data_IF_535583285100
#
_entry.id   IF_535583285100
#
_cell.length_a   1.000
_cell.length_b   1.000
_cell.length_c   1.000
_cell.angle_alpha   90.00
_cell.angle_beta   90.00
_cell.angle_gamma   90.00
#
_symmetry.space_group_name_H-M   'P 1'
#
loop_
_entity.id
_entity.type
_entity.pdbx_description
1 polymer ?
#
# COMPACT_ATOMS: atom_id res chain seq x y z
N UNK A 1 -2.64 13.03 -30.46
CA UNK A 1 -1.33 13.33 -29.28
C UNK A 1 -0.65 14.45 -30.04
N UNK A 2 -0.81 15.18 -29.23
CA UNK A 2 0.38 16.28 -29.63
C UNK A 2 1.75 16.24 -29.30
N UNK A 3 2.33 16.33 -29.85
CA UNK A 3 3.90 15.96 -29.24
C UNK A 3 4.50 17.37 -29.52
N UNK A 4 5.41 17.79 -28.41
CA UNK A 4 5.53 19.57 -27.86
C UNK A 4 6.87 19.72 -29.12
N UNK A 5 7.83 18.77 -28.53
CA UNK A 5 9.13 18.25 -29.57
C UNK A 5 9.54 17.59 -29.66
N UNK A 6 10.37 16.96 -30.87
CA UNK A 6 11.65 16.28 -31.21
C UNK A 6 12.82 16.43 -30.32
N UNK A 7 13.74 15.92 -29.65
CA UNK A 7 14.51 16.04 -28.99
C UNK A 7 15.63 15.00 -29.85
N UNK A 8 16.95 15.45 -30.12
CA UNK A 8 17.63 14.14 -30.83
C UNK A 8 18.65 13.89 -29.10
N UNK A 9 18.40 12.93 -29.07
CA UNK A 9 19.40 12.26 -28.00
C UNK A 9 20.46 11.07 -28.31
N UNK A 10 21.65 11.50 -28.24
CA UNK A 10 22.84 10.71 -28.31
C UNK A 10 22.54 9.44 -27.70
N UNK A 11 22.14 8.24 -28.55
CA UNK A 11 22.68 7.26 -28.29
C UNK A 11 23.80 6.22 -28.48
N UNK A 12 24.19 5.69 -27.70
CA UNK A 12 25.49 4.49 -27.80
C UNK A 12 25.76 3.28 -27.43
N UNK A 13 26.09 1.98 -28.06
CA UNK A 13 25.81 0.80 -27.98
C UNK A 13 26.87 0.22 -26.24
N UNK A 14 26.23 -0.47 -25.68
CA UNK A 14 26.71 -0.55 -24.14
C UNK A 14 28.11 -1.05 -24.71
N UNK A 15 29.34 -1.27 -24.44
CA UNK A 15 30.19 -1.35 -24.83
C UNK A 15 31.30 -1.42 -26.33
N UNK A 16 30.67 -0.33 -27.04
CA UNK A 16 31.76 -0.03 -27.72
C UNK A 16 31.52 1.71 -27.93
N UNK A 17 33.23 2.26 -27.72
CA UNK A 17 33.43 3.33 -27.51
C UNK A 17 33.26 4.62 -28.99
N UNK A 18 33.03 3.37 -29.94
CA UNK A 18 33.17 4.53 -31.35
C UNK A 18 31.46 4.21 -31.94
N UNK A 19 30.43 4.34 -31.48
CA UNK A 19 29.43 3.76 -31.68
C UNK A 19 27.90 4.75 -31.64
N UNK A 20 28.24 6.23 -31.55
CA UNK A 20 27.94 7.26 -30.54
C UNK A 20 26.49 7.33 -32.25
N UNK A 21 25.07 7.40 -32.15
CA UNK A 21 24.38 7.37 -32.87
C UNK A 21 23.10 8.61 -32.27
N UNK A 22 22.89 9.51 -33.16
CA UNK A 22 21.78 10.77 -32.33
C UNK A 22 19.89 9.75 -33.30
N UNK A 23 19.57 9.93 -32.17
CA UNK A 23 18.30 9.44 -32.57
C UNK A 23 16.90 10.07 -32.13
N UNK A 24 15.98 10.83 -33.04
CA UNK A 24 15.06 11.14 -32.70
C UNK A 24 14.09 10.66 -31.97
N UNK A 25 13.38 11.14 -30.44
CA UNK A 25 12.85 10.58 -29.66
C UNK A 25 11.75 11.80 -29.72
N UNK A 26 10.72 11.16 -29.40
CA UNK A 26 9.12 12.71 -29.69
C UNK A 26 8.95 12.18 -28.03
N UNK A 27 8.58 13.83 -27.56
CA UNK A 27 8.34 14.07 -25.75
C UNK A 27 6.91 14.12 -26.38
N UNK A 28 6.63 13.89 -25.63
CA UNK A 28 4.24 14.20 -25.44
C UNK A 28 4.04 15.57 -24.28
N UNK A 29 3.44 15.61 -24.99
CA UNK A 29 2.68 17.02 -23.91
C UNK A 29 2.02 17.15 -22.51
N UNK A 30 2.37 15.77 -22.41
CA UNK A 30 1.67 15.32 -20.65
C UNK A 30 2.58 15.10 -19.71
N UNK A 31 2.13 15.68 -18.31
CA UNK A 31 2.97 16.13 -17.33
C UNK A 31 4.14 15.11 -16.72
N UNK A 32 4.86 15.15 -15.66
CA UNK A 32 5.65 14.63 -14.99
C UNK A 32 6.65 13.20 -15.47
N UNK A 33 5.93 11.98 -15.95
CA UNK A 33 6.68 11.38 -16.76
C UNK A 33 7.07 11.05 -18.29
N UNK A 34 8.55 11.51 -18.42
CA UNK A 34 9.55 11.22 -19.12
C UNK A 34 8.96 10.04 -20.30
N UNK A 35 7.78 9.97 -20.90
CA UNK A 35 8.02 8.96 -22.24
C UNK A 35 8.80 9.15 -23.19
N UNK A 36 9.77 8.57 -23.58
CA UNK A 36 10.57 8.62 -24.90
C UNK A 36 10.02 7.58 -25.75
N UNK A 37 9.10 8.15 -26.63
CA UNK A 37 8.78 7.54 -27.64
C UNK A 37 10.27 7.16 -29.18
N UNK A 38 11.04 6.65 -28.82
CA UNK A 38 12.39 6.41 -29.34
C UNK A 38 11.50 6.08 -30.87
N UNK A 39 11.79 6.49 -32.56
CA UNK A 39 11.99 5.96 -33.40
C UNK A 39 13.36 4.53 -33.98
N UNK A 40 13.12 3.94 -34.96
CA UNK A 40 13.50 2.80 -34.81
C UNK A 40 15.44 2.70 -34.82
N UNK A 41 15.82 2.92 -33.88
CA UNK A 41 16.97 3.19 -33.29
C UNK A 41 18.08 2.27 -34.18
N UNK A 42 17.57 1.01 -34.28
CA UNK A 42 18.23 -0.38 -34.07
C UNK A 42 18.74 -0.09 -35.91
N UNK A 43 18.11 0.32 -36.92
CA UNK A 43 18.61 0.41 -38.50
C UNK A 43 20.24 1.31 -38.57
N UNK A 44 19.68 2.53 -37.52
CA UNK A 44 20.86 3.77 -37.49
C UNK A 44 22.02 3.42 -36.70
N UNK A 45 21.87 1.96 -35.78
CA UNK A 45 22.96 1.21 -35.66
C UNK A 45 23.73 0.51 -36.51
N UNK A 46 23.13 0.24 -37.41
CA UNK A 46 23.46 -1.12 -38.80
C UNK A 46 22.87 -2.03 -38.50
N UNK A 47 22.03 -2.29 -37.38
CA UNK A 47 21.49 -3.78 -37.20
C UNK A 47 20.45 -3.93 -38.15
N UNK A 48 19.92 -4.63 -38.74
CA UNK A 48 18.55 -5.32 -39.74
C UNK A 48 18.11 -6.38 -39.08
N UNK A 49 16.82 -6.09 -38.97
CA UNK A 49 15.73 -7.39 -38.32
C UNK A 49 15.52 -8.43 -39.49
N UNK A 50 15.89 -9.09 -39.15
CA UNK A 50 15.29 -10.62 -40.10
C UNK A 50 14.45 -11.34 -39.42
N UNK A 51 13.00 -11.77 -40.51
CA UNK A 51 12.27 -12.90 -39.65
C UNK A 51 12.30 -14.14 -40.34
N UNK A 52 12.51 -14.91 -39.35
CA UNK A 52 12.78 -16.38 -39.60
C UNK A 52 11.30 -17.55 -39.72
N UNK A 53 11.58 -18.25 -40.72
CA UNK A 53 10.39 -19.50 -41.12
C UNK A 53 8.66 -19.10 -41.07
N UNK A 54 8.65 -18.83 -42.88
CA UNK A 54 7.65 -19.15 -43.40
C UNK A 54 7.73 -20.78 -44.01
N UNK A 55 7.70 -21.79 -43.08
CA UNK A 55 6.58 -23.03 -43.68
C UNK A 55 5.08 -23.56 -43.60
N UNK A 56 4.97 -23.70 -44.81
CA UNK A 56 3.44 -23.43 -44.58
C UNK A 56 3.00 -25.17 -44.50
N UNK A 57 1.49 -24.64 -43.42
CA UNK A 57 1.09 -25.70 -42.81
C UNK A 57 -0.39 -25.94 -43.52
N UNK A 58 -0.29 -27.43 -44.72
CA UNK A 58 -1.52 -27.52 -44.96
C UNK A 58 -2.71 -28.41 -44.16
N UNK A 59 -3.16 -27.79 -43.86
CA UNK A 59 -5.15 -27.92 -43.38
C UNK A 59 -4.89 -29.40 -43.45
N UNK A 60 -5.53 -30.10 -42.70
CA UNK A 60 -6.51 -31.82 -42.45
C UNK A 60 -7.34 -31.44 -41.81
N UNK A 61 -8.30 -32.24 -42.13
CA UNK A 61 -9.85 -32.49 -41.44
C UNK A 61 -9.87 -33.31 -40.72
N UNK A 62 -10.91 -33.12 -39.33
CA UNK A 62 -11.19 -34.55 -39.08
C UNK A 62 -11.77 -34.51 -37.76
N UNK A 63 -13.43 -34.44 -38.00
CA UNK A 63 -14.70 -33.81 -36.86
C UNK A 63 -14.36 -35.27 -36.00
N UNK A 64 -13.44 -35.97 -35.88
CA UNK A 64 -13.52 -37.64 -35.29
C UNK A 64 -12.88 -37.11 -33.92
N UNK A 65 -12.13 -36.11 -34.01
CA UNK A 65 -10.99 -35.48 -32.72
C UNK A 65 -11.64 -35.49 -31.57
N UNK A 66 -12.89 -34.82 -31.49
CA UNK A 66 -13.42 -33.93 -30.30
C UNK A 66 -13.76 -34.73 -29.56
N UNK A 67 -14.85 -36.08 -29.79
CA UNK A 67 -15.04 -36.93 -29.23
C UNK A 67 -14.01 -38.17 -28.37
N UNK A 68 -13.01 -37.86 -28.51
CA UNK A 68 -11.57 -38.89 -28.36
C UNK A 68 -10.76 -37.92 -26.94
N UNK A 69 -10.80 -36.50 -27.44
CA UNK A 69 -10.38 -35.60 -26.83
C UNK A 69 -11.00 -35.42 -25.99
N UNK A 70 -12.46 -34.83 -25.42
CA UNK A 70 -13.54 -35.60 -24.56
C UNK A 70 -13.45 -36.10 -23.56
N UNK A 71 -13.14 -37.55 -24.06
CA UNK A 71 -13.19 -38.54 -23.51
C UNK A 71 -11.55 -38.45 -22.42
N UNK A 72 -11.02 -38.24 -22.77
CA UNK A 72 -9.41 -38.43 -22.53
C UNK A 72 -9.40 -37.34 -21.38
N UNK A 73 -9.46 -36.15 -21.56
CA UNK A 73 -10.23 -34.79 -20.88
C UNK A 73 -11.38 -35.36 -19.87
N UNK A 74 -11.91 -36.41 -19.54
CA UNK A 74 -12.86 -36.34 -18.59
C UNK A 74 -11.99 -37.50 -17.36
N UNK A 75 -11.76 -38.33 -18.29
CA UNK A 75 -10.59 -39.16 -17.46
C UNK A 75 -9.46 -38.85 -17.01
N UNK A 76 -8.35 -37.87 -17.61
CA UNK A 76 -7.58 -36.96 -16.97
C UNK A 76 -8.43 -35.92 -15.54
N UNK A 77 -9.15 -35.57 -16.01
CA UNK A 77 -9.88 -34.88 -14.91
C UNK A 77 -10.21 -35.74 -13.95
N UNK A 78 -10.81 -36.91 -13.41
CA UNK A 78 -10.79 -37.76 -13.09
C UNK A 78 -9.12 -38.37 -12.01
N UNK A 79 -8.74 -38.68 -12.91
CA UNK A 79 -7.31 -38.97 -12.52
C UNK A 79 -6.44 -37.75 -11.75
N UNK A 80 -7.01 -36.27 -12.55
CA UNK A 80 -6.70 -35.45 -11.41
C UNK A 80 -6.80 -35.03 -10.34
N UNK A 81 -8.29 -35.51 -9.84
CA UNK A 81 -9.20 -35.36 -8.76
C UNK A 81 -8.44 -36.16 -8.19
N UNK A 82 -8.55 -37.27 -8.19
CA UNK A 82 -8.12 -38.09 -7.30
C UNK A 82 -6.73 -37.92 -7.00
N UNK A 83 -6.02 -37.98 -7.49
CA UNK A 83 -4.75 -37.04 -7.08
C UNK A 83 -4.50 -36.19 -6.57
N UNK A 84 -5.56 -34.92 -6.37
CA UNK A 84 -5.88 -33.70 -5.87
C UNK A 84 -6.27 -33.88 -4.47
N UNK A 85 -7.35 -34.90 -4.66
CA UNK A 85 -8.09 -35.35 -2.78
C UNK A 85 -6.64 -36.36 -2.53
N UNK A 86 -5.79 -37.11 -2.74
CA UNK A 86 -4.65 -37.80 -2.21
C UNK A 86 -3.41 -37.07 -1.48
N UNK A 87 -2.92 -35.80 -2.19
CA UNK A 87 -2.74 -34.56 -1.76
C UNK A 87 -2.41 -34.02 -0.64
N UNK A 88 -4.17 -33.26 -0.66
CA UNK A 88 -4.81 -32.80 0.21
C UNK A 88 -5.02 -33.68 1.51
N UNK A 89 -5.33 -34.72 1.23
CA UNK A 89 -5.58 -36.10 2.51
C UNK A 89 -4.31 -36.19 3.25
N UNK A 90 -3.28 -36.46 2.18
CA UNK A 90 -1.81 -35.93 3.16
C UNK A 90 -1.38 -35.17 3.41
N UNK A 91 -1.63 -33.55 3.06
CA UNK A 91 -1.08 -32.33 3.38
C UNK A 91 -2.01 -32.12 5.06
N UNK A 92 -3.42 -32.61 4.98
CA UNK A 92 -4.00 -31.93 6.03
C UNK A 92 -4.20 -33.30 7.02
N UNK A 93 -3.42 -34.54 6.93
CA UNK A 93 -3.27 -35.63 8.02
C UNK A 93 -4.76 -36.50 7.91
N UNK A 94 -5.89 -35.80 7.00
CA UNK A 94 -7.07 -36.61 6.99
C UNK A 94 -7.37 -38.03 7.53
N UNK A 95 -7.36 -38.69 8.76
CA UNK A 95 -7.65 -40.24 8.97
C UNK A 95 -9.07 -40.40 8.53
N UNK A 96 -9.88 -41.45 8.21
CA UNK A 96 -10.78 -42.22 7.94
C UNK A 96 -11.38 -42.33 9.17
N UNK A 97 -10.89 -42.78 10.82
CA UNK A 97 -11.56 -42.73 12.08
C UNK A 97 -11.35 -41.08 12.83
N UNK A 98 -11.23 -39.96 12.01
CA UNK A 98 -11.43 -38.60 12.24
C UNK A 98 -12.56 -38.28 11.76
N UNK A 99 -13.13 -38.79 10.56
CA UNK A 99 -14.26 -38.46 9.91
C UNK A 99 -15.40 -38.81 11.00
N UNK A 100 -16.37 -37.30 10.99
CA UNK A 100 -17.56 -37.40 11.81
C UNK A 100 -18.64 -38.12 10.83
N UNK A 101 -19.09 -39.41 12.15
CA UNK A 101 -20.01 -40.14 12.20
C UNK A 101 -21.70 -39.41 12.52
N UNK A 102 -22.66 -40.35 11.80
CA UNK A 102 -24.07 -39.88 12.45
C UNK A 102 -24.16 -40.10 13.99
N UNK A 103 -24.28 -38.80 14.86
CA UNK A 103 -24.82 -39.02 16.41
C UNK A 103 -23.13 -38.48 16.95
N UNK A 104 -22.38 -38.08 16.16
CA UNK A 104 -20.98 -37.18 16.90
C UNK A 104 -21.22 -36.06 17.33
N UNK A 105 -20.29 -35.89 18.03
CA UNK A 105 -20.12 -34.19 18.48
C UNK A 105 -19.38 -33.38 17.51
N UNK A 106 -19.63 -32.27 17.18
CA UNK A 106 -18.82 -31.47 16.40
C UNK A 106 -18.51 -30.52 16.41
N UNK A 107 -17.62 -29.49 16.53
CA UNK A 107 -17.46 -27.81 16.69
C UNK A 107 -17.28 -27.81 15.22
N UNK A 108 -17.98 -26.37 14.82
CA UNK A 108 -17.99 -25.87 13.40
C UNK A 108 -17.23 -24.85 13.47
N UNK A 109 -16.07 -24.82 12.00
CA UNK A 109 -15.19 -23.38 11.88
C UNK A 109 -16.17 -22.50 11.05
N UNK A 110 -15.92 -20.88 12.20
CA UNK A 110 -16.93 -20.24 11.20
C UNK A 110 -16.06 -19.21 9.84
N UNK A 111 -17.14 -19.23 9.02
CA UNK A 111 -16.03 -18.10 7.73
C UNK A 111 -15.75 -17.13 8.04
N UNK A 112 -14.77 -16.82 7.18
CA UNK A 112 -13.60 -15.61 8.25
C UNK A 112 -13.89 -14.36 8.19
N UNK A 113 -15.14 -14.04 7.61
CA UNK A 113 -16.68 -13.11 7.42
C UNK A 113 -17.24 -12.65 8.50
N UNK A 114 -17.30 -13.61 9.89
CA UNK A 114 -18.08 -13.56 10.81
C UNK A 114 -16.68 -13.43 11.94
N UNK A 115 -15.53 -13.91 11.81
CA UNK A 115 -14.40 -13.87 13.05
C UNK A 115 -13.80 -12.25 12.80
N UNK A 116 -14.33 -11.48 11.34
CA UNK A 116 -13.65 -10.35 11.88
C UNK A 116 -14.72 -9.49 12.41
N UNK A 117 -14.45 -9.18 13.22
CA UNK A 117 -15.30 -9.02 14.44
C UNK A 117 -14.58 -7.39 14.75
N UNK A 118 -14.92 -5.87 15.57
CA UNK A 118 -14.05 -5.10 16.25
C UNK A 118 -12.94 -4.84 16.50
N UNK A 119 -12.49 -6.43 16.96
CA UNK A 119 -11.29 -6.83 17.76
C UNK A 119 -10.76 -8.10 17.26
N UNK A 120 -10.18 -8.10 16.41
CA UNK A 120 -9.08 -9.75 15.76
C UNK A 120 -8.47 -10.42 16.72
N UNK A 121 -8.31 -10.38 17.79
CA UNK A 121 -7.37 -11.07 19.05
C UNK A 121 -8.38 -11.56 19.83
N UNK A 122 -9.78 -11.31 19.94
CA UNK A 122 -11.01 -12.09 20.73
C UNK A 122 -11.79 -12.86 19.65
N UNK A 123 -11.84 -13.04 18.65
CA UNK A 123 -12.71 -13.87 17.90
C UNK A 123 -12.53 -15.12 18.09
N UNK A 124 -13.54 -15.70 18.19
CA UNK A 124 -13.69 -17.52 18.80
C UNK A 124 -13.58 -18.11 17.16
N UNK A 125 -12.67 -18.80 16.65
CA UNK A 125 -12.60 -19.57 14.88
C UNK A 125 -13.76 -20.47 14.82
N UNK A 126 -14.07 -20.79 16.17
CA UNK A 126 -14.46 -22.15 16.18
C UNK A 126 -15.93 -21.77 17.00
N UNK A 127 -17.70 -22.30 16.20
CA UNK A 127 -18.36 -22.23 17.09
C UNK A 127 -19.27 -23.37 17.68
N UNK A 128 -19.73 -23.61 18.97
CA UNK A 128 -20.82 -24.51 19.49
C UNK A 128 -20.17 -26.28 19.29
N UNK A 129 -20.74 -26.49 20.06
CA UNK A 129 -20.85 -27.95 19.96
C UNK A 129 -22.28 -28.09 19.41
N UNK A 130 -22.10 -29.25 17.99
CA UNK A 130 -23.11 -29.35 17.29
C UNK A 130 -23.53 -30.80 17.28
N UNK A 131 -24.26 -31.68 16.64
CA UNK A 131 -24.19 -32.98 16.67
C UNK A 131 -24.83 -33.46 15.02
N UNK A 132 -24.07 -34.59 14.58
CA UNK A 132 -24.23 -34.64 13.15
C UNK A 132 -25.74 -35.41 12.99
N UNK A 133 -26.64 -35.09 11.98
CA UNK A 133 -27.90 -35.86 11.71
C UNK A 133 -27.74 -36.31 10.98
N UNK A 134 -26.90 -36.00 9.66
CA UNK A 134 -26.90 -36.96 8.64
C UNK A 134 -25.62 -36.91 7.95
N UNK A 135 -24.88 -37.43 6.80
CA UNK A 135 -23.67 -37.66 6.45
C UNK A 135 -23.49 -38.34 4.73
N UNK A 136 -23.18 -36.93 4.28
CA UNK A 136 -22.94 -37.46 2.79
C UNK A 136 -21.39 -37.96 2.38
N UNK A 137 -20.80 -37.55 1.49
CA UNK A 137 -19.25 -37.74 0.86
C UNK A 137 -18.67 -36.71 1.28
N UNK A 138 -18.50 -35.73 1.41
CA UNK A 138 -18.06 -34.10 1.26
C UNK A 138 -18.60 -33.63 2.05
N UNK A 139 -20.51 -32.86 3.04
CA UNK A 139 -20.54 -32.75 3.37
C UNK A 139 -22.03 -33.42 4.69
N UNK A 140 -21.68 -32.53 5.63
CA UNK A 140 -22.91 -33.53 6.68
C UNK A 140 -23.51 -32.32 7.36
N UNK A 141 -24.94 -32.66 7.72
CA UNK A 141 -26.09 -32.06 8.47
C UNK A 141 -25.82 -32.05 9.72
N UNK A 142 -25.95 -30.83 10.66
CA UNK A 142 -25.23 -30.85 11.89
C UNK A 142 -26.66 -29.58 12.72
N UNK A 143 -26.96 -29.69 13.59
CA UNK A 143 -28.00 -29.02 14.56
C UNK A 143 -27.26 -28.59 15.79
N UNK A 144 -27.41 -27.84 16.23
CA UNK A 144 -27.21 -27.28 17.16
C UNK A 144 -27.59 -27.87 18.94
N UNK A 145 -26.73 -28.06 19.78
CA UNK A 145 -26.80 -28.75 21.13
C UNK A 145 -27.36 -27.34 21.72
N UNK A 146 -28.90 -27.81 22.58
CA UNK A 146 -29.60 -27.48 23.60
C UNK A 146 -30.35 -25.84 23.30
N UNK A 147 -30.54 -26.07 21.64
CA UNK A 147 -31.03 -24.53 21.22
C UNK A 147 -31.95 -25.01 19.87
N UNK A 148 -33.12 -24.53 19.51
CA UNK A 148 -34.33 -25.38 18.38
C UNK A 148 -33.26 -24.20 17.79
N UNK A 149 -32.12 -24.77 16.47
CA UNK A 149 -31.97 -24.04 15.32
C UNK A 149 -32.39 -24.83 14.38
N UNK A 150 -32.46 -24.28 12.98
CA UNK A 150 -32.36 -25.11 11.62
C UNK A 150 -31.46 -25.87 11.73
N UNK A 151 -31.66 -27.17 11.10
CA UNK A 151 -30.06 -27.92 10.59
C UNK A 151 -29.38 -26.98 9.37
N UNK A 152 -28.29 -27.16 9.65
CA UNK A 152 -27.09 -26.68 9.05
C UNK A 152 -26.24 -27.76 7.92
N UNK A 153 -26.20 -27.24 6.51
CA UNK A 153 -25.51 -28.21 5.59
C UNK A 153 -24.16 -27.72 5.69
N UNK A 154 -23.09 -29.01 5.75
CA UNK A 154 -21.55 -27.87 6.20
C UNK A 154 -20.44 -29.26 5.39
N UNK A 155 -19.11 -28.69 4.87
CA UNK A 155 -18.26 -29.42 4.49
C UNK A 155 -17.58 -29.68 5.66
N UNK A 156 -17.36 -31.69 5.42
CA UNK A 156 -16.70 -31.89 6.83
C UNK A 156 -15.76 -31.51 6.87
N UNK A 157 -14.70 -31.10 6.01
CA UNK A 157 -13.73 -30.27 6.62
C UNK A 157 -13.55 -29.33 8.07
N UNK A 158 -14.65 -28.39 7.61
CA UNK A 158 -15.09 -27.70 8.49
C UNK A 158 -15.16 -27.78 10.19
N UNK A 159 -15.51 -29.22 10.08
CA UNK A 159 -15.55 -30.10 11.27
C UNK A 159 -14.84 -30.96 11.71
N UNK A 160 -14.88 -30.46 13.31
CA UNK A 160 -14.06 -31.17 14.16
C UNK A 160 -14.64 -31.88 15.17
N UNK A 161 -14.29 -33.19 15.66
CA UNK A 161 -15.07 -34.12 16.79
C UNK A 161 -14.42 -33.60 17.94
N UNK A 162 -15.45 -33.96 19.15
CA UNK A 162 -15.18 -33.42 20.54
C UNK A 162 -14.56 -34.42 21.13
N UNK A 163 -13.54 -34.53 21.24
CA UNK A 163 -13.08 -35.61 22.36
C UNK A 163 -14.13 -36.10 23.87
N UNK A 164 -14.08 -37.67 23.86
CA UNK A 164 -14.90 -38.30 24.62
C UNK A 164 -15.04 -37.82 26.42
N UNK A 165 -14.31 -36.92 26.94
CA UNK A 165 -14.05 -36.50 28.16
C UNK A 165 -15.05 -34.99 28.97
N UNK A 166 -15.52 -34.51 27.98
CA UNK A 166 -16.22 -32.98 28.31
C UNK A 166 -17.24 -33.49 28.65
N UNK A 167 -17.83 -33.51 29.51
CA UNK A 167 -19.11 -32.89 30.43
C UNK A 167 -19.75 -31.63 30.34
N UNK A 168 -20.95 -31.52 29.36
CA UNK A 168 -21.97 -30.55 29.25
C UNK A 168 -22.57 -30.06 30.86
N UNK A 169 -22.45 -30.34 31.75
CA UNK A 169 -23.01 -29.60 32.88
C UNK A 169 -22.65 -28.30 33.24
N UNK A 170 -23.73 -27.48 32.84
CA UNK A 170 -23.43 -25.96 33.17
C UNK A 170 -22.92 -25.62 33.99
N UNK A 171 -21.14 -25.13 33.97
CA UNK A 171 -20.51 -24.86 35.22
C UNK A 171 -20.63 -23.90 35.89
N UNK A 172 -21.09 -24.22 36.95
CA UNK A 172 -22.25 -22.86 38.08
C UNK A 172 -20.45 -22.47 38.34
N UNK A 173 -20.68 -20.55 37.84
CA UNK A 173 -19.47 -20.20 38.52
C UNK A 173 -19.26 -20.02 40.30
N UNK A 174 -18.35 -20.58 40.63
CA UNK A 174 -17.81 -20.42 42.25
C UNK A 174 -17.67 -18.87 42.80
N UNK A 175 -17.92 -18.04 42.00
CA UNK A 175 -17.68 -16.57 42.16
C UNK A 175 -18.89 -15.51 42.34
N UNK A 176 -19.33 -14.98 43.07
CA UNK A 176 -20.73 -14.40 43.09
C UNK A 176 -19.55 -12.73 43.16
N UNK A 177 -20.03 -12.61 41.68
CA UNK A 177 -19.57 -11.39 41.57
C UNK A 177 -21.03 -10.41 41.86
N UNK A 178 -21.16 -9.48 42.90
CA UNK A 178 -22.37 -8.16 42.97
C UNK A 178 -22.72 -7.88 41.59
N UNK A 179 -24.09 -8.16 41.19
CA UNK A 179 -24.35 -7.55 40.25
C UNK A 179 -24.28 -5.55 40.21
N UNK A 180 -23.44 -4.54 39.52
CA UNK A 180 -23.13 -4.09 39.19
C UNK A 180 -24.68 -3.24 38.59
N UNK A 181 -25.29 -2.40 39.57
CA UNK A 181 -26.92 -2.00 38.82
C UNK A 181 -26.36 -0.85 37.49
N UNK A 182 -27.00 -1.93 36.58
CA UNK A 182 -27.06 -1.23 35.01
C UNK A 182 -26.99 0.81 35.04
N UNK A 183 -26.45 1.12 35.69
CA UNK A 183 -26.61 3.01 35.26
C UNK A 183 -26.98 3.10 33.58
N UNK A 184 -28.25 4.00 33.86
CA UNK A 184 -28.69 3.86 32.84
C UNK A 184 -28.01 5.03 31.81
N UNK A 185 -28.53 4.85 30.25
CA UNK A 185 -27.52 5.78 29.16
C UNK A 185 -27.77 7.28 29.67
N UNK A 186 -26.53 7.91 29.81
CA UNK A 186 -26.40 9.24 30.04
C UNK A 186 -26.52 9.61 28.53
N UNK A 187 -27.62 10.41 28.26
CA UNK A 187 -27.46 11.17 26.99
C UNK A 187 -26.54 12.24 26.78
N UNK A 188 -25.87 12.36 26.23
CA UNK A 188 -25.09 12.85 25.88
C UNK A 188 -25.13 14.34 25.48
N UNK A 189 -25.63 15.59 26.77
CA UNK A 189 -25.36 17.13 26.83
C UNK A 189 -24.46 17.45 27.01
N UNK A 190 -23.74 18.50 25.77
CA UNK A 190 -22.45 19.17 25.68
C UNK A 190 -22.65 20.15 26.73
N UNK A 191 -21.51 20.07 27.93
CA UNK A 191 -20.93 20.54 28.90
C UNK A 191 -20.14 20.92 29.27
N UNK A 192 -19.18 21.65 28.17
CA UNK A 192 -17.90 21.88 28.58
C UNK A 192 -17.51 22.59 30.21
N UNK A 193 -17.07 21.32 30.81
CA UNK A 193 -16.48 22.04 32.27
C UNK A 193 -14.75 21.68 32.39
N UNK A 194 -14.08 22.33 32.32
CA UNK A 194 -12.54 22.74 32.76
C UNK A 194 -12.15 21.96 34.38
N UNK A 195 -12.52 20.61 34.61
CA UNK A 195 -12.29 20.39 36.00
C UNK A 195 -10.61 20.29 35.31
N UNK A 196 -9.85 20.59 36.58
CA UNK A 196 -8.22 20.04 36.64
C UNK A 196 -8.35 19.30 37.59
N UNK A 197 -8.26 18.21 36.63
CA UNK A 197 -7.58 17.04 37.12
C UNK A 197 -6.37 17.09 37.35
N UNK A 198 -5.71 16.87 38.53
CA UNK A 198 -4.13 16.68 38.94
C UNK A 198 -3.29 16.55 37.74
N UNK A 199 -2.66 17.18 37.10
CA UNK A 199 -1.87 16.55 36.13
C UNK A 199 -0.38 16.20 36.63
N UNK A 200 -0.12 14.77 36.39
CA UNK A 200 1.16 14.34 36.72
C UNK A 200 2.37 15.38 35.50
N UNK A 201 3.48 15.57 36.12
CA UNK A 201 4.29 16.68 36.08
C UNK A 201 4.46 16.25 34.41
N UNK A 202 4.63 15.37 33.82
CA UNK A 202 4.64 14.63 32.40
C UNK A 202 3.97 14.98 31.10
N UNK A 203 3.21 16.24 31.63
CA UNK A 203 2.24 16.41 29.97
C UNK A 203 2.65 17.80 29.68
N UNK A 204 2.25 18.28 28.57
CA UNK A 204 2.69 19.99 28.25
C UNK A 204 1.73 20.08 27.41
N UNK A 205 0.41 21.04 26.54
CA UNK A 205 -0.56 21.47 26.49
C UNK A 205 0.28 22.14 24.90
N UNK A 206 -0.29 21.81 23.73
CA UNK A 206 -0.04 22.55 22.71
C UNK A 206 -0.94 23.15 21.78
N UNK A 207 -2.20 24.24 22.92
CA UNK A 207 -2.92 24.70 22.57
C UNK A 207 -3.38 25.57 21.79
N UNK A 208 -2.04 26.63 21.09
CA UNK A 208 -2.42 27.59 19.58
C UNK A 208 -1.19 27.35 18.83
N UNK A 209 -1.63 27.83 17.80
CA UNK A 209 -0.77 28.07 16.76
C UNK A 209 0.35 28.86 16.84
N UNK A 210 0.35 29.82 17.59
CA UNK A 210 1.71 30.18 18.00
C UNK A 210 2.80 29.59 19.17
N UNK A 211 2.32 28.16 19.31
CA UNK A 211 3.33 27.04 20.09
C UNK A 211 4.43 26.51 19.46
N UNK A 212 5.45 26.96 19.37
CA UNK A 212 6.18 26.20 18.32
C UNK A 212 6.29 24.96 17.63
N UNK A 213 5.51 24.02 18.79
CA UNK A 213 5.04 22.55 18.53
C UNK A 213 3.94 22.54 18.03
N UNK A 214 3.15 23.75 17.40
CA UNK A 214 1.69 23.47 17.18
C UNK A 214 1.84 23.04 15.77
N UNK A 215 1.02 22.13 15.00
CA UNK A 215 0.90 21.56 13.63
C UNK A 215 0.86 22.45 12.84
N UNK A 216 0.18 23.47 13.16
CA UNK A 216 -0.32 24.85 12.03
C UNK A 216 1.12 25.70 12.24
N UNK A 217 1.96 25.63 13.18
CA UNK A 217 3.22 27.21 13.62
C UNK A 217 3.52 26.92 12.48
N UNK A 218 3.84 28.10 12.02
CA UNK A 218 4.84 29.09 10.53
C UNK A 218 5.85 30.14 11.13
N UNK A 219 7.06 29.38 10.95
CA UNK A 219 7.97 29.92 11.62
C UNK A 219 8.41 31.26 10.33
N UNK A 220 8.59 32.06 11.10
CA UNK A 220 8.70 33.72 10.65
C UNK A 220 9.81 34.46 11.21
N UNK A 221 10.74 33.97 12.00
CA UNK A 221 11.32 34.54 12.47
C UNK A 221 11.17 35.01 14.31
N UNK A 222 9.95 34.25 14.59
CA UNK A 222 9.29 34.89 16.18
C UNK A 222 10.27 34.64 16.96
N UNK A 223 10.89 36.12 18.31
CA UNK A 223 11.38 35.46 18.97
C UNK A 223 11.34 34.31 19.73
N UNK A 224 11.71 33.82 21.02
CA UNK A 224 11.65 32.53 21.84
C UNK A 224 10.60 33.49 22.79
N UNK A 225 10.03 32.79 23.62
CA UNK A 225 9.51 33.37 24.95
C UNK A 225 10.28 33.40 26.19
N UNK A 226 10.26 34.22 26.57
CA UNK A 226 11.18 34.27 27.99
C UNK A 226 10.43 33.29 29.29
N UNK A 227 11.69 32.07 29.08
CA UNK A 227 11.65 30.89 29.56
C UNK A 227 12.04 31.48 31.41
N UNK A 228 11.81 30.65 32.33
CA UNK A 228 12.16 30.72 33.78
C UNK A 228 13.33 29.94 33.66
N UNK A 229 14.82 30.37 33.92
CA UNK A 229 15.37 29.28 34.71
C UNK A 229 16.76 28.89 33.12
N UNK A 230 16.36 29.83 31.85
CA UNK A 230 16.95 29.36 30.47
C UNK A 230 17.61 31.36 30.54
N UNK A 231 19.18 30.84 29.95
CA UNK A 231 19.72 32.02 29.14
C UNK A 231 18.43 32.83 27.88
N UNK A 232 17.92 33.65 28.13
CA UNK A 232 17.14 34.12 26.89
C UNK A 232 17.93 34.38 25.62
N UNK A 233 17.34 33.11 24.50
CA UNK A 233 18.17 33.19 22.97
C UNK A 233 18.05 34.02 22.80
N UNK A 234 19.19 34.89 22.52
CA UNK A 234 19.27 35.91 21.99
C UNK A 234 18.22 36.59 20.27
N UNK A 235 17.31 37.60 20.33
CA UNK A 235 16.39 38.24 19.08
C UNK A 235 16.97 38.02 18.06
N UNK A 236 18.04 38.16 17.71
CA UNK A 236 18.93 38.40 16.48
C UNK A 236 18.98 37.08 16.24
N UNK A 237 19.50 35.79 17.05
CA UNK A 237 19.67 34.58 16.45
C UNK A 237 18.13 33.85 16.13
N UNK A 238 17.18 34.16 16.72
CA UNK A 238 15.79 33.41 16.76
C UNK A 238 15.08 34.52 15.76
N UNK A 239 15.20 34.90 14.59
CA UNK A 239 14.68 36.06 14.04
C UNK A 239 14.89 35.79 12.48
N UNK A 240 16.84 35.17 12.63
CA UNK A 240 16.73 34.59 11.28
C UNK A 240 16.54 33.49 11.00
N UNK A 241 15.72 32.42 11.81
CA UNK A 241 14.89 31.49 11.23
C UNK A 241 13.77 31.47 10.71
N UNK A 242 13.38 31.38 9.26
CA UNK A 242 12.66 31.40 8.51
C UNK A 242 12.09 30.57 8.27
N UNK A 243 12.16 29.21 8.41
CA UNK A 243 12.06 27.97 7.48
C UNK A 243 10.72 27.98 6.90
N UNK A 244 9.54 28.74 7.36
CA UNK A 244 8.24 28.78 6.87
C UNK A 244 8.14 29.18 5.75
N UNK A 245 9.56 30.12 5.77
CA UNK A 245 8.95 30.49 3.88
C UNK A 245 10.22 30.30 3.03
N UNK A 246 11.51 29.49 3.62
CA UNK A 246 12.29 28.82 2.72
C UNK A 246 12.55 27.56 2.21
N UNK A 247 11.29 26.33 3.06
CA UNK A 247 11.38 25.24 2.75
C UNK A 247 10.49 24.81 1.57
N UNK A 248 10.47 23.85 0.80
CA UNK A 248 10.02 23.47 -0.48
C UNK A 248 10.12 21.58 -0.09
N UNK A 249 9.42 21.22 -0.94
CA UNK A 249 8.63 19.58 -0.80
C UNK A 249 10.24 18.79 -1.33
N UNK A 250 11.16 19.62 -2.31
CA UNK A 250 12.04 19.41 -2.83
C UNK A 250 13.68 19.11 -1.90
N UNK A 251 13.46 20.07 -0.40
CA UNK A 251 14.28 20.18 0.74
C UNK A 251 13.65 18.45 1.60
N UNK A 252 12.36 18.01 1.38
CA UNK A 252 11.94 17.09 2.34
C UNK A 252 11.69 15.89 1.82
N UNK A 253 11.88 15.78 0.46
CA UNK A 253 12.00 14.67 -0.74
C UNK A 253 13.15 14.73 -2.12
N UNK A 254 13.99 13.71 -1.64
CA UNK A 254 14.94 13.65 -2.90
C UNK A 254 13.87 13.73 -4.51
N UNK A 255 14.26 13.90 -5.23
CA UNK A 255 13.61 14.28 -6.64
C UNK A 255 12.30 14.01 -6.88
N UNK A 256 11.67 14.93 -6.46
CA UNK A 256 10.35 15.30 -6.53
C UNK A 256 10.16 15.55 -7.78
N UNK A 257 9.10 15.02 -8.85
CA UNK A 257 8.68 15.93 -9.99
C UNK A 257 8.01 17.57 -9.90
N UNK A 258 8.51 18.43 -11.13
CA UNK A 258 7.84 19.26 -10.76
C UNK A 258 6.44 19.40 -11.41
N UNK A 259 5.73 20.07 -10.94
CA UNK A 259 5.39 21.45 -9.85
C UNK A 259 5.14 20.76 -8.20
N UNK A 260 5.20 19.26 -8.27
CA UNK A 260 5.40 19.43 -6.36
C UNK A 260 7.01 19.74 -5.95
N UNK A 261 7.35 19.50 -6.67
CA UNK A 261 9.43 20.00 -6.03
C UNK A 261 9.29 21.51 -5.35
N UNK A 262 8.35 22.01 -6.19
CA UNK A 262 8.41 23.67 -5.47
C UNK A 262 7.32 24.20 -4.82
N UNK A 263 6.25 23.35 -4.54
CA UNK A 263 5.28 23.36 -3.27
C UNK A 263 5.95 23.79 -2.05
N UNK A 264 5.28 24.47 -0.95
CA UNK A 264 6.08 25.17 -0.17
C UNK A 264 5.51 24.31 1.10
N UNK A 265 6.44 23.81 2.36
CA UNK A 265 6.69 23.65 3.49
C UNK A 265 6.74 24.52 4.59
N UNK A 266 5.57 25.37 4.76
CA UNK A 266 5.13 26.23 5.69
C UNK A 266 5.46 25.66 7.17
N UNK A 267 4.54 24.48 7.51
CA UNK A 267 3.91 24.07 8.96
C UNK A 267 4.28 22.65 8.58
N UNK A 268 4.45 22.19 10.26
CA UNK A 268 4.57 20.89 10.33
C UNK A 268 3.87 19.63 9.40
N UNK A 269 2.23 20.44 9.49
CA UNK A 269 1.25 20.08 9.33
C UNK A 269 1.06 19.50 7.87
N UNK A 270 1.70 20.61 6.54
CA UNK A 270 1.83 20.45 5.48
C UNK A 270 2.90 19.23 5.16
N UNK A 271 4.22 19.66 5.44
CA UNK A 271 5.37 18.06 5.48
C UNK A 271 4.80 17.17 5.79
N UNK A 272 4.10 16.78 6.97
CA UNK A 272 3.33 16.06 7.47
C UNK A 272 2.18 14.93 6.58
N UNK A 273 1.59 16.55 5.77
CA UNK A 273 0.40 15.71 4.35
C UNK A 273 1.26 15.40 3.32
N UNK A 274 2.43 15.99 2.94
CA UNK A 274 3.51 15.48 1.74
C UNK A 274 3.95 14.24 1.99
N UNK A 275 4.20 13.86 2.99
CA UNK A 275 5.14 12.73 3.25
C UNK A 275 3.90 12.08 3.35
N UNK A 276 2.70 12.27 3.97
CA UNK A 276 1.53 10.94 3.79
C UNK A 276 1.11 10.42 2.38
N UNK A 277 1.37 11.46 1.64
CA UNK A 277 0.78 11.49 0.05
C UNK A 277 2.07 10.63 -0.02
N UNK A 278 3.40 11.58 -0.60
CA UNK A 278 4.56 10.59 -1.10
C UNK A 278 4.54 8.44 -0.37
N UNK A 279 4.33 9.16 0.40
CA UNK A 279 4.67 6.96 1.31
C UNK A 279 3.09 6.57 1.11
N UNK A 280 2.39 6.74 0.80
CA UNK A 280 0.88 6.21 0.53
C UNK A 280 0.85 5.82 -0.99
N UNK A 281 -0.55 4.90 -1.25
CA UNK A 281 -0.80 4.52 -2.42
C UNK A 281 -1.10 5.19 -3.18
N UNK A 282 -0.87 4.88 -4.89
CA UNK A 282 -0.63 6.23 -5.70
C UNK A 282 0.13 6.37 -6.86
N UNK A 283 -0.15 6.60 -8.12
CA UNK A 283 1.25 6.92 -9.53
C UNK A 283 1.48 7.99 -8.86
N UNK A 284 2.89 7.95 -9.65
CA UNK A 284 3.54 9.21 -9.18
C UNK A 284 2.57 10.62 -9.81
N UNK A 285 1.88 10.72 -10.78
CA UNK A 285 1.17 11.40 -11.43
C UNK A 285 0.05 12.05 -10.20
N UNK A 286 -0.30 10.88 -9.63
CA UNK A 286 -1.51 11.32 -8.76
C UNK A 286 -0.61 12.04 -7.85
N UNK A 287 -0.13 11.81 -7.28
CA UNK A 287 0.84 12.29 -5.90
C UNK A 287 1.44 13.36 -6.07
N UNK A 288 1.91 13.67 -7.46
CA UNK A 288 2.19 15.05 -7.85
C UNK A 288 0.86 16.04 -7.45
N UNK A 289 0.37 15.73 -8.03
CA UNK A 289 -1.27 16.23 -8.31
C UNK A 289 -1.90 16.46 -6.88
N UNK A 290 -1.86 15.64 -5.69
CA UNK A 290 -2.19 15.71 -4.45
C UNK A 290 -1.30 16.77 -3.73
N UNK A 291 -0.04 16.46 -3.89
CA UNK A 291 0.77 17.35 -3.41
C UNK A 291 0.44 18.73 -3.47
N UNK A 292 0.38 19.09 -4.88
CA UNK A 292 -0.51 20.26 -5.53
C UNK A 292 -1.73 20.94 -4.57
N UNK A 293 -2.52 20.15 -4.04
CA UNK A 293 -3.78 20.36 -3.93
C UNK A 293 -3.80 20.19 -2.14
N UNK A 294 -3.87 21.69 -1.83
CA UNK A 294 -3.83 21.76 -0.11
C UNK A 294 -5.07 21.22 0.57
N UNK A 295 -6.32 20.98 -0.09
CA UNK A 295 -7.15 20.26 0.35
C UNK A 295 -7.36 18.78 0.18
N UNK A 296 -6.25 18.33 -0.49
CA UNK A 296 -6.03 16.72 -0.54
C UNK A 296 -5.76 16.13 1.26
N UNK A 297 -6.48 16.19 2.30
CA UNK A 297 -6.37 16.28 3.45
C UNK A 297 -5.78 14.77 3.69
N UNK A 298 -4.65 14.51 4.08
CA UNK A 298 -4.13 13.08 3.96
C UNK A 298 -3.05 13.78 5.27
N UNK A 299 -2.91 12.37 6.36
CA UNK A 299 -2.22 12.13 7.35
C UNK A 299 -2.31 11.29 8.15
N UNK A 300 -1.08 10.70 8.29
CA UNK A 300 -0.48 9.10 9.33
C UNK A 300 0.54 9.82 10.28
N UNK A 301 0.52 8.68 11.27
CA UNK A 301 1.14 8.79 12.72
C UNK A 301 2.95 8.94 12.40
N UNK A 302 2.89 8.04 10.98
CA UNK A 302 4.33 8.60 10.32
C UNK A 302 4.75 9.38 10.15
N UNK A 303 4.06 9.76 9.61
CA UNK A 303 4.71 11.33 8.25
C UNK A 303 4.36 12.42 9.58
N UNK A 304 3.40 12.44 10.59
CA UNK A 304 3.53 13.52 11.94
C UNK A 304 5.03 12.99 12.59
N UNK A 305 5.20 12.22 12.64
CA UNK A 305 7.02 11.64 13.45
C UNK A 305 7.93 12.39 12.34
N UNK A 306 8.17 12.03 11.62
CA UNK A 306 9.13 12.58 10.42
C UNK A 306 9.03 13.61 9.86
N UNK A 307 7.67 14.43 10.47
CA UNK A 307 7.77 16.10 9.85
C UNK A 307 8.46 16.88 10.72
N UNK A 308 7.95 16.39 12.11
CA UNK A 308 8.97 17.04 13.15
C UNK A 308 10.43 16.57 13.38
N UNK A 309 10.36 15.66 13.08
CA UNK A 309 11.89 14.86 12.91
C UNK A 309 12.87 16.00 11.51
N UNK A 310 12.11 16.25 10.91
CA UNK A 310 12.73 16.55 9.34
C UNK A 310 13.01 18.35 9.84
N UNK A 311 11.88 18.97 10.77
CA UNK A 311 12.17 20.31 10.87
C UNK A 311 12.61 20.71 12.50
N UNK A 312 12.87 19.52 13.11
CA UNK A 312 14.08 19.47 14.07
C UNK A 312 15.13 20.25 13.97
N UNK A 313 15.58 19.37 12.19
CA UNK A 313 16.86 19.67 11.73
C UNK A 313 17.06 21.20 11.30
N UNK A 314 15.79 21.86 10.68
CA UNK A 314 15.88 22.51 9.69
C UNK A 314 15.38 24.06 10.33
N UNK A 315 14.43 23.71 11.39
CA UNK A 315 13.79 24.91 12.03
C UNK A 315 14.53 24.84 13.57
N UNK A 316 15.07 26.22 13.75
CA UNK A 316 15.76 26.48 15.01
C UNK A 316 14.69 26.68 16.33
N UNK A 317 13.46 27.13 16.27
CA UNK A 317 12.27 27.12 16.93
C UNK A 317 11.88 25.73 17.16
N UNK A 318 11.58 24.79 16.58
CA UNK A 318 11.28 23.51 16.90
C UNK A 318 12.60 22.84 17.11
N UNK A 319 13.72 22.68 17.25
CA UNK A 319 14.96 22.12 17.34
C UNK A 319 14.76 22.31 18.88
N UNK A 320 15.22 23.74 19.21
CA UNK A 320 15.35 23.68 20.73
C UNK A 320 14.08 23.40 21.72
N UNK A 321 12.88 24.12 21.09
CA UNK A 321 11.93 23.29 21.95
C UNK A 321 12.08 22.38 22.17
N UNK A 322 12.28 21.28 21.47
CA UNK A 322 12.00 20.14 21.82
C UNK A 322 12.95 19.05 22.31
N UNK A 323 14.45 19.86 22.82
CA UNK A 323 15.26 19.64 23.69
C UNK A 323 15.45 20.24 25.42
N UNK A 324 13.81 20.94 24.90
CA UNK A 324 13.48 21.76 26.43
C UNK A 324 12.31 21.06 26.91
N UNK A 325 11.70 20.12 25.94
CA UNK A 325 10.17 19.35 26.45
C UNK A 325 10.92 17.87 27.45
N UNK A 326 10.78 17.50 28.60
CA UNK A 326 11.05 16.22 29.01
C UNK A 326 10.78 15.10 28.00
N UNK A 327 12.00 14.06 27.94
CA UNK A 327 12.05 13.33 26.81
C UNK A 327 10.68 11.99 27.57
N UNK A 328 10.09 11.87 28.28
CA UNK A 328 9.12 11.04 28.72
C UNK A 328 7.57 12.06 28.74
N UNK A 329 7.93 13.29 28.33
CA UNK A 329 6.50 14.37 28.06
C UNK A 329 5.89 13.91 27.33
N UNK A 330 4.80 13.64 27.51
CA UNK A 330 3.39 13.65 26.48
C UNK A 330 3.03 14.57 25.92
N UNK A 331 3.10 15.05 24.51
CA UNK A 331 2.09 16.59 23.57
C UNK A 331 0.60 15.82 23.88
N UNK A 332 0.12 17.04 24.51
CA UNK A 332 -1.64 17.27 24.42
C UNK A 332 -1.60 18.17 23.44
N UNK A 333 -2.44 17.53 22.66
CA UNK A 333 -2.51 18.26 21.45
C UNK A 333 -4.05 18.76 21.07
N UNK A 334 -4.24 20.07 20.88
CA UNK A 334 -5.59 20.54 21.05
C UNK A 334 -6.52 20.45 18.94
N UNK A 335 -7.60 20.40 19.10
CA UNK A 335 -8.46 19.85 18.07
C UNK A 335 -7.84 20.77 16.63
N UNK A 336 -7.27 20.07 15.77
CA UNK A 336 -7.09 21.31 14.42
C UNK A 336 -8.45 21.06 13.97
N UNK A 337 -9.05 22.53 13.46
CA UNK A 337 -10.60 22.83 12.91
C UNK A 337 -10.34 22.08 11.38
N UNK A 338 -11.18 21.76 10.58
CA UNK A 338 -11.05 21.25 9.19
C UNK A 338 -11.07 19.62 9.31
N UNK A 339 -10.31 18.89 10.08
CA UNK A 339 -9.95 17.18 9.70
C UNK A 339 -11.53 17.13 10.11
N UNK A 340 -11.77 15.58 9.55
CA UNK A 340 -12.82 14.56 9.43
C UNK A 340 -12.84 13.87 10.42
N UNK A 341 -11.86 13.91 11.17
CA UNK A 341 -11.17 12.73 12.08
C UNK A 341 -10.41 13.27 13.52
N UNK A 342 -10.24 12.96 14.91
CA UNK A 342 -9.65 13.73 15.94
C UNK A 342 -7.93 13.29 15.53
N UNK A 343 -7.85 14.53 15.53
CA UNK A 343 -6.15 14.58 15.12
C UNK A 343 -5.08 14.86 16.34
N UNK A 344 -5.66 14.79 17.46
CA UNK A 344 -5.45 14.96 18.61
C UNK A 344 -3.90 13.36 19.29
N UNK A 345 -4.76 12.07 18.92
CA UNK A 345 -3.83 11.01 19.19
C UNK A 345 -3.00 11.03 17.98
N UNK A 346 -3.44 11.14 17.22
CA UNK A 346 -2.00 11.47 15.73
C UNK A 346 -1.21 11.75 16.11
N UNK A 347 -1.23 13.48 16.57
CA UNK A 347 0.25 14.27 17.14
C UNK A 347 0.75 13.64 18.17
N UNK A 348 -0.05 13.25 19.45
CA UNK A 348 1.00 12.63 20.50
C UNK A 348 1.48 11.63 20.70
N UNK A 349 1.05 10.53 19.43
CA UNK A 349 1.89 9.39 18.85
C UNK A 349 2.89 9.39 17.76
N UNK A 350 2.60 10.51 16.82
CA UNK A 350 3.78 11.26 15.89
C UNK A 350 4.91 11.51 16.50
N UNK A 351 4.70 12.56 17.72
CA UNK A 351 5.29 13.24 18.69
C UNK A 351 7.07 12.30 19.09
N UNK A 352 5.94 11.39 19.64
CA UNK A 352 6.78 9.75 20.27
C UNK A 352 8.00 9.64 19.27
N UNK A 353 7.44 8.95 17.63
CA UNK A 353 8.29 8.72 17.01
C UNK A 353 9.46 9.81 16.81
N UNK A 354 8.68 11.55 16.44
CA UNK A 354 9.70 11.97 16.08
C UNK A 354 11.07 12.34 17.43
N UNK A 355 10.28 12.10 18.61
CA UNK A 355 11.82 12.14 19.46
C UNK A 355 13.07 10.57 19.08
N UNK A 356 12.60 9.43 18.76
CA UNK A 356 13.12 8.55 18.33
C UNK A 356 13.78 8.44 16.55
N UNK A 357 13.80 9.67 16.32
CA UNK A 357 13.82 9.07 14.93
C UNK A 357 14.93 9.94 14.31
N UNK A 358 15.82 9.57 14.22
CA UNK A 358 16.87 10.40 13.15
C UNK A 358 16.84 10.80 11.70
N UNK A 359 16.71 12.24 11.44
CA UNK A 359 16.25 12.63 10.55
C UNK A 359 17.09 11.96 9.05
N UNK A 360 18.82 12.44 9.70
CA UNK A 360 19.50 11.85 8.51
C UNK A 360 19.37 10.51 7.85
N UNK A 361 18.78 9.74 9.02
CA UNK A 361 18.91 7.76 8.66
C UNK A 361 17.95 7.71 7.62
N UNK A 362 17.05 8.50 8.17
CA UNK A 362 15.68 8.41 7.30
C UNK A 362 15.64 9.53 5.52
N UNK A 363 16.36 10.11 5.62
CA UNK A 363 16.43 11.35 4.40
C UNK A 363 17.06 10.06 3.17
N UNK A 364 17.63 9.40 3.84
CA UNK A 364 18.34 7.83 2.87
C UNK A 364 16.97 7.18 2.27
N UNK A 365 16.01 7.19 2.84
CA UNK A 365 15.47 5.95 2.78
C UNK A 365 14.02 6.33 1.74
N UNK A 366 13.80 7.62 1.84
CA UNK A 366 13.14 8.72 1.61
C UNK A 366 12.48 9.08 0.05
N UNK A 367 12.43 8.92 -0.44
CA UNK A 367 12.58 9.15 -2.04
C UNK A 367 12.67 7.81 -2.54
N UNK A 368 13.00 6.85 -1.91
CA UNK A 368 12.87 5.74 -2.70
C UNK A 368 11.86 4.66 -3.45
N UNK A 369 10.43 5.45 -3.43
CA UNK A 369 9.14 4.54 -3.06
C UNK A 369 9.27 4.58 -4.46
N UNK A 370 9.25 5.56 -5.29
CA UNK A 370 9.24 5.08 -7.20
C UNK A 370 10.83 5.57 -7.82
N UNK A 371 11.48 4.44 -7.83
CA UNK A 371 12.83 3.94 -8.09
C UNK A 371 12.51 3.23 -8.93
N UNK A 372 11.84 2.24 -9.17
CA UNK A 372 11.78 1.41 -10.23
C UNK A 372 11.46 1.61 -11.50
N UNK A 373 11.70 1.06 -12.42
CA UNK A 373 12.13 1.86 -14.17
C UNK A 373 11.34 0.31 -14.72
N UNK A 374 10.24 0.61 -15.54
CA UNK A 374 9.28 -0.56 -15.89
C UNK A 374 9.49 -0.18 -17.30
N UNK A 375 10.31 -1.18 -18.31
CA UNK A 375 10.56 -1.76 -19.77
C UNK A 375 9.34 -2.29 -20.45
N UNK A 376 8.66 -1.90 -21.22
CA UNK A 376 7.82 -2.41 -21.91
C UNK A 376 7.90 -3.04 -23.54
N UNK A 377 8.54 -4.04 -23.35
CA UNK A 377 9.08 -4.45 -24.83
C UNK A 377 8.47 -5.34 -25.33
N UNK A 378 7.84 -5.41 -26.93
CA UNK A 378 7.64 -6.18 -28.10
C UNK A 378 8.06 -7.50 -27.67
N UNK A 379 7.28 -8.79 -27.94
CA UNK A 379 7.88 -9.87 -27.76
C UNK A 379 8.93 -10.80 -28.59
N UNK A 380 8.57 -9.60 -29.84
CA UNK A 380 9.82 -9.78 -31.23
C UNK A 380 11.23 -9.45 -30.67
N UNK A 381 11.45 -9.08 -29.55
CA UNK A 381 12.54 -8.26 -29.37
C UNK A 381 12.65 -9.00 -27.76
N UNK A 382 12.66 -10.50 -27.34
CA UNK A 382 12.54 -11.05 -26.53
C UNK A 382 13.95 -11.43 -26.13
N UNK A 383 14.80 -11.57 -27.30
CA UNK A 383 15.82 -12.58 -27.41
C UNK A 383 17.34 -10.99 -26.72
N UNK A 384 16.90 -9.86 -26.21
CA UNK A 384 17.47 -8.72 -25.55
C UNK A 384 17.18 -9.53 -23.64
N UNK A 385 16.59 -10.62 -23.69
CA UNK A 385 16.35 -10.69 -22.02
C UNK A 385 18.06 -11.40 -21.35
N UNK A 386 18.66 -11.64 -22.32
CA UNK A 386 19.96 -11.84 -21.64
C UNK A 386 20.79 -10.65 -21.17
N UNK A 387 20.51 -9.23 -21.52
CA UNK A 387 20.39 -7.72 -20.84
C UNK A 387 20.30 -7.49 -19.64
N UNK A 388 19.34 -8.25 -19.57
CA UNK A 388 17.96 -8.24 -18.21
C UNK A 388 19.03 -7.87 -16.61
N UNK A 389 19.30 -9.48 -16.95
CA UNK A 389 20.29 -9.41 -15.53
C UNK A 389 21.11 -9.09 -14.35
N UNK A 390 21.62 -7.97 -15.43
CA UNK A 390 22.90 -6.65 -14.73
C UNK A 390 21.67 -5.34 -14.35
N UNK A 391 20.51 -5.31 -14.35
CA UNK A 391 19.80 -3.65 -14.10
C UNK A 391 19.30 -4.18 -12.82
N UNK A 392 19.49 -3.47 -11.78
CA UNK A 392 18.88 -3.08 -10.62
C UNK A 392 17.82 -1.98 -10.58
N UNK A 393 17.02 -2.57 -10.09
CA UNK A 393 15.60 -1.76 -10.23
C UNK A 393 14.68 -1.67 -11.24
N UNK A 394 15.27 -2.29 -12.19
CA UNK A 394 14.50 -2.70 -13.28
C UNK A 394 13.57 -3.65 -14.14
N UNK A 395 12.54 -3.53 -14.08
CA UNK A 395 11.60 -4.61 -14.61
C UNK A 395 10.76 -4.42 -16.08
N UNK A 396 11.48 -5.70 -16.81
CA UNK A 396 11.12 -5.80 -18.37
C UNK A 396 9.89 -6.54 -18.32
N UNK A 397 8.76 -5.93 -18.98
CA UNK A 397 7.45 -6.74 -19.74
C UNK A 397 7.62 -6.83 -21.24
N UNK A 398 7.52 -8.31 -20.88
CA UNK A 398 7.22 -8.46 -22.84
C UNK A 398 5.38 -8.66 -23.19
N UNK A 399 5.32 -7.78 -23.94
CA UNK A 399 3.74 -7.74 -24.59
C UNK A 399 3.76 -8.04 -25.77
N UNK A 400 2.89 -9.13 -26.50
CA UNK A 400 2.42 -9.82 -27.74
C UNK A 400 1.71 -9.06 -28.15
N UNK A 401 0.27 -8.64 -28.26
CA UNK A 401 -0.05 -7.22 -28.20
C UNK A 401 -0.61 -6.41 -27.49
N UNK A 402 -1.04 -4.73 -27.51
CA UNK A 402 -1.48 -3.73 -26.73
C UNK A 402 -2.70 -4.21 -25.48
N UNK A 403 -3.17 -5.51 -25.78
CA UNK A 403 -4.43 -5.62 -25.17
C UNK A 403 -3.80 -6.32 -23.77
N UNK A 404 -2.48 -6.78 -23.39
CA UNK A 404 -1.42 -7.38 -22.07
C UNK A 404 -1.45 -6.10 -21.63
N UNK A 405 -1.04 -4.93 -22.54
CA UNK A 405 -0.71 -3.49 -21.23
C UNK A 405 -1.45 -3.22 -20.95
N UNK A 406 -2.76 -3.31 -19.79
CA UNK A 406 -3.98 -2.79 -19.53
C UNK A 406 -3.60 -2.59 -18.12
N UNK A 407 -4.66 -1.10 -17.95
CA UNK A 407 -4.37 -0.73 -16.75
C UNK A 407 -5.36 -1.73 -15.37
N UNK A 408 -6.20 -2.55 -15.77
CA UNK A 408 -6.66 -3.37 -14.43
C UNK A 408 -5.74 -4.40 -14.56
N UNK A 409 -4.82 -4.84 -15.26
CA UNK A 409 -3.68 -5.81 -14.54
C UNK A 409 -2.80 -4.45 -13.29
N UNK A 410 -3.37 -4.96 -12.24
CA UNK A 410 -2.53 -3.49 -11.46
C UNK A 410 -1.09 -4.56 -11.12
N UNK A 411 -0.48 -5.41 -11.27
CA UNK A 411 0.29 -5.68 -11.20
C UNK A 411 1.75 -5.38 -11.75
N UNK A 412 1.06 -4.87 -13.22
CA UNK A 412 2.34 -4.37 -14.09
C UNK A 412 2.61 -2.52 -13.75
N UNK A 413 1.48 -1.92 -13.59
CA UNK A 413 2.10 -0.60 -12.83
C UNK A 413 1.55 -0.08 -11.41
N UNK A 414 2.69 -0.44 -10.42
CA UNK A 414 2.44 -0.81 -8.75
C UNK A 414 3.08 0.81 -8.84
N UNK A 415 2.44 0.99 -7.82
CA UNK A 415 2.89 2.40 -7.09
C UNK A 415 4.47 2.62 -7.39
N UNK A 416 5.23 1.38 -6.61
CA UNK A 416 6.94 1.32 -6.52
C UNK A 416 7.42 2.39 -8.33
N UNK A 417 6.63 2.52 -9.30
CA UNK A 417 7.32 2.76 -10.24
C UNK A 417 7.23 4.43 -10.56
N UNK A 418 8.74 4.71 -10.72
CA UNK A 418 8.73 6.10 -11.35
C UNK A 418 9.06 6.03 -12.90
N UNK A 419 9.66 4.98 -13.55
CA UNK A 419 9.67 5.28 -15.17
C UNK A 419 9.42 4.67 -15.96
N UNK A 420 8.47 4.87 -17.20
CA UNK A 420 7.93 3.76 -18.10
C UNK A 420 8.51 3.80 -19.37
N UNK A 421 9.69 3.22 -19.41
CA UNK A 421 10.17 3.12 -20.91
C UNK A 421 9.23 2.28 -22.35
N UNK A 422 8.52 2.51 -22.91
CA UNK A 422 7.76 2.08 -23.32
C UNK A 422 8.16 2.10 -25.44
N UNK A 423 8.45 0.32 -25.67
CA UNK A 423 9.22 0.15 -26.84
C UNK A 423 8.12 -0.34 -27.52
N UNK A 424 8.30 0.49 -29.00
CA UNK A 424 7.27 0.14 -29.75
C UNK A 424 7.25 -1.21 -30.80
N UNK A 425 6.58 -1.91 -31.35
CA UNK A 425 6.47 -3.31 -32.26
C UNK A 425 7.06 -2.01 -33.68
N UNK A 426 8.12 -3.08 -34.30
CA UNK A 426 8.63 -2.92 -35.55
C UNK A 426 7.32 -2.43 -36.77
N UNK A 427 6.33 -3.19 -36.63
CA UNK A 427 5.30 -2.82 -37.61
C UNK A 427 3.89 -2.32 -36.43
N UNK A 428 3.25 -1.57 -36.63
CA UNK A 428 1.59 -1.15 -36.49
C UNK A 428 0.90 -2.16 -36.48
N UNK A 429 0.38 -2.15 -35.66
CA UNK A 429 -0.98 -3.19 -36.03
C UNK A 429 -1.95 -2.78 -36.28
N UNK A 430 -1.89 -3.89 -37.84
CA UNK A 430 -3.31 -3.55 -38.38
C UNK A 430 -4.85 -3.82 -37.80
N UNK A 431 -4.76 -3.89 -36.36
CA UNK A 431 -6.26 -4.46 -35.88
C UNK A 431 -6.96 -2.48 -35.24
N UNK A 432 -7.86 -2.33 -35.94
CA UNK A 432 -8.50 -0.93 -35.22
C UNK A 432 -8.83 -1.01 -33.93
N UNK A 433 -8.43 -0.08 -33.36
CA UNK A 433 -8.94 0.00 -31.64
C UNK A 433 -7.29 -0.87 -30.69
N UNK A 434 -6.95 -1.49 -31.53
CA UNK A 434 -5.82 -1.84 -30.99
C UNK A 434 -5.23 -0.65 -29.93
N UNK A 435 -4.69 0.40 -30.27
CA UNK A 435 -3.81 2.28 -29.43
C UNK A 435 -4.88 1.75 -28.42
N UNK A 436 -6.23 2.03 -28.28
CA UNK A 436 -7.16 2.19 -27.22
C UNK A 436 -6.11 1.75 -25.94
N UNK A 437 -5.86 0.58 -25.36
CA UNK A 437 -5.31 -0.03 -24.52
C UNK A 437 -3.61 1.07 -24.13
N UNK A 438 -3.01 1.13 -25.23
CA UNK A 438 -1.77 2.06 -25.11
C UNK A 438 -2.08 3.48 -24.73
N UNK A 439 -2.67 4.06 -25.29
CA UNK A 439 -3.18 5.32 -24.74
C UNK A 439 -4.01 5.56 -23.37
N UNK A 440 -4.47 4.74 -23.03
CA UNK A 440 -4.82 4.14 -22.05
C UNK A 440 -3.97 4.11 -20.79
N UNK A 441 -2.99 3.08 -20.81
CA UNK A 441 -1.91 2.96 -20.27
C UNK A 441 -0.50 4.70 -20.30
N UNK A 442 -0.91 5.70 -21.50
CA UNK A 442 -0.22 6.50 -21.56
C UNK A 442 -0.50 7.59 -20.49
N UNK A 443 -2.09 7.55 -20.15
CA UNK A 443 -2.84 8.37 -19.42
C UNK A 443 -3.34 7.79 -17.78
N UNK A 444 -1.63 7.51 -17.50
CA UNK A 444 -1.78 7.30 -15.83
C UNK A 444 -1.15 8.38 -14.79
#
# INVERSE_FOLDING_TARGET
>A
MQFIAAVEVPVVEFGYKDGKVNAFMYVPENAADTIILGTNVLSSLGYKLMREGQISATRRSGYDDISIIRKEAAEHARLYREHMKKVYDETNEVREESLPVVGDKVFMKLPAERAKGKHPKLTIEWDGPYRVIERGDTSAVIAKIGANYEPVKIQVDLLRKCPNGISFEPVKPRTRRKAVRKCNQILVGRVSLSIPLSRSEKEFDVTDAMHFLHAQFRCQGQPFPIMPGHPGIPADVTSRCQCGSTLTVSDLIINVPQPASDHRVETVLEAARVLAIWNGIGTLTDKVKWICDPFHRRVTLRSVGLAYAFLRTRCLHISIWTSMVPHDAIMRYNQIQGWSYDMTEIFEIGWKIAKTTDWNLVQTEIGKEHHKTLVVVPETLRRLKHLQRSIENVDVFYYRKFSEVHLRKNELFRDELGHVVFVMPSLEPKQTGCWLPFVAAMDM
#
